data_IF_923095922916
#
_entry.id   IF_923095922916
#
_cell.length_a   1.000
_cell.length_b   1.000
_cell.length_c   1.000
_cell.angle_alpha   90.00
_cell.angle_beta   90.00
_cell.angle_gamma   90.00
#
_symmetry.space_group_name_H-M   'P 1'
#
loop_
_entity.id
_entity.type
_entity.pdbx_description
1 polymer ?
#
# COMPACT_ATOMS: atom_id res chain seq x y z
N UNK A 1 25.50 -15.08 -31.99
CA UNK A 1 25.50 -14.94 -30.77
C UNK A 1 23.78 -15.50 -29.90
N UNK A 2 24.18 -15.89 -28.72
CA UNK A 2 23.30 -16.56 -28.23
C UNK A 2 22.29 -15.90 -27.19
N UNK A 3 21.07 -16.03 -27.74
CA UNK A 3 20.47 -14.86 -26.61
C UNK A 3 20.39 -15.41 -24.99
N UNK A 4 20.35 -14.40 -24.36
CA UNK A 4 20.90 -14.52 -23.04
C UNK A 4 19.73 -15.62 -22.07
N UNK A 5 18.48 -15.35 -22.85
CA UNK A 5 17.39 -16.32 -22.24
C UNK A 5 16.63 -16.56 -23.39
N UNK A 6 16.39 -17.92 -23.25
CA UNK A 6 15.18 -17.97 -24.60
C UNK A 6 13.67 -16.99 -25.53
N UNK A 7 13.50 -16.25 -24.05
CA UNK A 7 12.67 -15.29 -24.17
C UNK A 7 12.59 -13.94 -24.26
N UNK A 8 14.18 -13.48 -24.21
CA UNK A 8 14.78 -12.17 -23.99
C UNK A 8 15.20 -12.35 -26.13
N UNK A 9 15.11 -11.08 -26.52
CA UNK A 9 15.52 -11.21 -27.97
C UNK A 9 16.65 -9.84 -27.66
N UNK A 10 17.92 -10.50 -27.46
CA UNK A 10 19.00 -9.65 -27.22
C UNK A 10 19.87 -9.47 -28.78
N UNK A 11 19.27 -9.91 -29.83
CA UNK A 11 19.82 -9.29 -31.10
C UNK A 11 19.46 -7.77 -31.20
N UNK A 12 20.79 -7.07 -31.54
CA UNK A 12 20.81 -5.96 -31.75
C UNK A 12 20.19 -5.13 -30.02
N UNK A 13 20.35 -5.55 -29.18
CA UNK A 13 20.08 -5.30 -27.76
C UNK A 13 20.75 -4.23 -27.65
N UNK A 14 20.51 -2.89 -27.04
CA UNK A 14 21.99 -2.12 -26.70
C UNK A 14 22.74 -2.84 -25.35
N UNK A 15 21.76 -3.85 -24.58
CA UNK A 15 22.86 -4.44 -24.02
C UNK A 15 23.32 -5.60 -24.25
N UNK A 16 23.12 -6.60 -25.78
CA UNK A 16 23.72 -7.41 -25.63
C UNK A 16 25.33 -7.21 -25.55
N UNK A 17 26.08 -6.94 -25.62
CA UNK A 17 27.47 -6.89 -24.99
C UNK A 17 28.16 -7.01 -23.61
N UNK A 18 26.94 -6.48 -22.44
CA UNK A 18 27.28 -6.79 -21.40
C UNK A 18 26.97 -7.53 -20.96
N UNK A 19 27.59 -8.16 -19.62
CA UNK A 19 27.48 -9.15 -18.46
C UNK A 19 26.08 -9.64 -18.29
N UNK A 20 25.88 -10.98 -17.31
CA UNK A 20 23.95 -10.38 -17.21
C UNK A 20 24.31 -11.30 -16.06
N UNK A 21 23.07 -11.12 -15.28
CA UNK A 21 22.98 -12.32 -13.88
C UNK A 21 21.49 -12.91 -14.13
N UNK A 22 20.98 -13.98 -13.80
CA UNK A 22 19.94 -14.43 -14.46
C UNK A 22 19.15 -14.82 -13.12
N UNK A 23 17.73 -14.86 -13.32
CA UNK A 23 16.79 -15.25 -12.95
C UNK A 23 17.00 -16.21 -11.78
N UNK A 24 16.57 -16.74 -10.33
CA UNK A 24 16.65 -17.79 -9.33
C UNK A 24 15.56 -17.66 -8.51
N UNK A 25 15.54 -18.63 -8.07
CA UNK A 25 14.48 -19.49 -7.27
C UNK A 25 13.33 -20.22 -7.64
N UNK A 26 12.38 -20.59 -7.11
CA UNK A 26 11.54 -22.07 -7.84
C UNK A 26 11.06 -21.42 -8.89
N UNK A 27 10.73 -22.06 -10.15
CA UNK A 27 9.67 -21.93 -11.51
C UNK A 27 8.41 -21.82 -10.59
N UNK A 28 7.38 -22.27 -9.70
CA UNK A 28 6.35 -21.85 -9.34
C UNK A 28 6.42 -20.68 -8.18
N UNK A 29 7.46 -20.13 -7.54
CA UNK A 29 7.39 -19.08 -6.84
C UNK A 29 5.96 -18.41 -6.83
N UNK A 30 5.65 -18.25 -5.87
CA UNK A 30 4.44 -17.42 -5.67
C UNK A 30 4.87 -15.90 -5.31
N UNK A 31 6.12 -15.35 -4.39
CA UNK A 31 6.32 -14.43 -4.41
C UNK A 31 7.62 -13.62 -5.43
N UNK A 32 7.50 -13.24 -5.94
CA UNK A 32 8.84 -12.79 -7.21
C UNK A 32 9.28 -11.08 -6.59
N UNK A 33 10.30 -11.20 -6.02
CA UNK A 33 11.32 -9.66 -6.00
C UNK A 33 11.78 -9.23 -7.15
N UNK A 34 11.53 -8.44 -8.03
CA UNK A 34 11.90 -7.61 -8.69
C UNK A 34 12.98 -5.74 -8.63
N UNK A 35 13.78 -6.13 -9.17
CA UNK A 35 14.79 -5.03 -9.01
C UNK A 35 15.43 -4.59 -10.41
N UNK A 36 15.52 -3.43 -10.92
CA UNK A 36 16.12 -2.51 -12.40
C UNK A 36 17.09 -3.43 -12.96
N UNK A 37 17.99 -3.68 -12.47
CA UNK A 37 19.20 -4.41 -13.52
C UNK A 37 20.28 -4.80 -12.08
N UNK A 38 20.88 -6.04 -12.59
CA UNK A 38 22.20 -6.69 -11.64
C UNK A 38 23.02 -5.47 -11.53
N UNK A 39 24.29 -5.47 -10.35
CA UNK A 39 25.30 -5.02 -9.42
C UNK A 39 26.23 -5.84 -10.48
N UNK A 40 27.03 -4.93 -10.35
CA UNK A 40 28.71 -6.13 -10.49
C UNK A 40 28.67 -7.30 -10.07
N UNK A 41 28.23 -7.17 -8.27
CA UNK A 41 28.16 -8.28 -7.57
C UNK A 41 27.05 -9.75 -8.38
N UNK A 42 26.46 -8.81 -8.41
CA UNK A 42 25.19 -9.87 -9.10
C UNK A 42 25.72 -10.79 -10.38
N UNK A 43 26.38 -9.71 -11.37
CA UNK A 43 27.26 -10.60 -12.80
C UNK A 43 28.24 -11.57 -12.34
N UNK A 44 29.01 -11.24 -11.50
CA UNK A 44 30.53 -12.02 -10.36
C UNK A 44 29.97 -13.23 -10.10
N UNK A 45 28.50 -13.39 -9.63
CA UNK A 45 27.54 -15.00 -8.93
C UNK A 45 26.71 -15.41 -9.79
N UNK A 46 26.73 -14.48 -10.80
CA UNK A 46 25.27 -15.19 -11.84
C UNK A 46 24.01 -14.58 -11.32
N UNK A 47 23.60 -14.13 -10.10
CA UNK A 47 22.20 -14.17 -9.62
C UNK A 47 21.95 -12.23 -9.38
N UNK A 48 20.61 -12.52 -8.75
CA UNK A 48 20.12 -11.17 -8.33
C UNK A 48 20.69 -10.86 -6.97
N UNK A 49 20.85 -10.04 -6.45
CA UNK A 49 20.86 -9.55 -4.92
C UNK A 49 22.17 -10.48 -4.39
N UNK A 50 23.49 -10.61 -5.12
CA UNK A 50 23.89 -11.45 -4.52
C UNK A 50 25.30 -11.10 -3.42
N UNK A 51 24.84 -9.64 -3.54
CA UNK A 51 26.12 -8.49 -3.01
C UNK A 51 25.21 -8.24 -1.25
N UNK A 52 25.72 -7.02 -1.08
CA UNK A 52 25.03 -6.49 0.53
C UNK A 52 23.71 -6.08 0.25
N UNK A 53 22.98 -5.63 -0.90
CA UNK A 53 21.67 -5.37 -0.94
C UNK A 53 20.82 -6.87 -0.71
N UNK A 54 21.88 -8.27 -1.27
CA UNK A 54 20.91 -9.63 -0.96
C UNK A 54 20.93 -9.70 0.91
N UNK A 55 22.16 -9.31 1.50
CA UNK A 55 21.92 -9.38 2.94
C UNK A 55 20.82 -8.83 3.38
N UNK A 56 20.68 -7.68 2.91
CA UNK A 56 19.54 -7.20 3.45
C UNK A 56 18.19 -7.53 3.10
N UNK A 57 17.80 -8.10 1.92
CA UNK A 57 16.57 -8.90 1.21
C UNK A 57 16.55 -10.29 1.89
N UNK A 58 17.73 -11.12 2.47
CA UNK A 58 17.94 -12.21 2.87
C UNK A 58 17.33 -11.82 4.98
N UNK A 59 17.78 -10.70 5.25
CA UNK A 59 17.09 -10.30 6.56
C UNK A 59 15.60 -9.93 6.49
N UNK A 60 15.52 -9.20 5.88
CA UNK A 60 13.75 -8.60 5.46
C UNK A 60 12.99 -10.42 5.54
N UNK A 61 13.40 -10.73 4.07
CA UNK A 61 12.53 -12.39 4.13
C UNK A 61 12.63 -13.40 5.60
N UNK A 62 13.41 -13.32 6.14
CA UNK A 62 13.73 -13.88 7.72
C UNK A 62 12.95 -13.55 8.45
N UNK A 63 12.97 -12.00 8.73
CA UNK A 63 11.84 -11.86 9.82
C UNK A 63 10.44 -11.59 9.44
N UNK A 64 10.18 -11.84 8.07
CA UNK A 64 8.27 -12.17 7.87
C UNK A 64 8.39 -13.87 7.42
N UNK A 65 9.28 -14.70 8.06
CA UNK A 65 8.93 -15.62 8.33
C UNK A 65 9.44 -17.01 6.47
N UNK A 66 9.93 -15.83 5.48
CA UNK A 66 10.49 -16.50 4.54
C UNK A 66 11.93 -16.64 4.10
N UNK A 67 12.26 -17.47 3.49
CA UNK A 67 13.76 -18.01 3.00
C UNK A 67 13.82 -17.57 1.78
N UNK A 68 15.43 -16.81 1.08
CA UNK A 68 15.29 -16.47 -0.27
C UNK A 68 15.19 -18.02 -1.52
N UNK A 69 15.32 -19.12 -1.25
CA UNK A 69 14.64 -20.62 -1.90
C UNK A 69 13.53 -20.20 -2.03
N UNK A 70 12.64 -19.95 -1.29
CA UNK A 70 10.81 -19.60 -1.65
C UNK A 70 10.31 -18.82 -2.25
N UNK A 71 11.64 -18.13 -2.68
CA UNK A 71 10.83 -16.84 -4.09
C UNK A 71 12.01 -16.46 -4.91
N UNK A 72 10.81 -16.17 -6.10
CA UNK A 72 12.07 -15.97 -6.97
C UNK A 72 12.73 -13.89 -7.22
N UNK A 73 13.65 -14.51 -7.59
CA UNK A 73 14.44 -13.08 -7.29
C UNK A 73 14.67 -12.83 -9.47
N UNK A 74 14.66 -11.85 -9.41
CA UNK A 74 14.64 -11.28 -11.03
C UNK A 74 15.07 -9.62 -10.93
N UNK A 75 15.27 -9.00 -12.73
CA UNK A 75 15.52 -7.97 -12.65
C UNK A 75 14.53 -7.58 -13.65
N UNK A 76 14.33 -6.61 -13.83
CA UNK A 76 13.88 -5.95 -15.57
C UNK A 76 14.48 -6.02 -16.76
N UNK A 77 15.85 -6.18 -16.37
CA UNK A 77 16.35 -6.51 -17.81
C UNK A 77 17.93 -7.13 -16.90
N UNK A 78 18.63 -8.23 -17.33
CA UNK A 78 19.38 -9.39 -17.28
C UNK A 78 20.41 -8.35 -17.22
N UNK A 79 20.88 -7.77 -17.55
CA UNK A 79 22.26 -7.06 -18.20
C UNK A 79 22.69 -6.39 -17.00
N UNK A 80 23.82 -5.70 -16.55
CA UNK A 80 25.00 -5.07 -15.66
C UNK A 80 24.60 -3.53 -16.72
N UNK A 81 23.52 -2.92 -16.40
CA UNK A 81 23.70 -1.49 -16.03
C UNK A 81 22.98 -0.44 -15.27
N UNK A 82 23.65 0.63 -15.30
CA UNK A 82 22.97 1.70 -13.70
C UNK A 82 21.78 2.09 -14.23
N UNK A 83 21.40 2.56 -16.14
CA UNK A 83 20.55 3.27 -15.93
C UNK A 83 20.06 2.78 -17.73
N UNK A 84 18.94 1.39 -17.62
CA UNK A 84 18.84 0.98 -18.79
C UNK A 84 17.59 1.40 -19.68
N UNK A 85 18.13 1.32 -21.10
CA UNK A 85 17.54 1.93 -22.11
C UNK A 85 15.85 1.52 -22.28
N UNK A 86 15.41 2.16 -23.11
CA UNK A 86 13.94 1.45 -22.70
C UNK A 86 14.26 0.41 -23.86
N UNK A 87 15.03 0.22 -24.98
CA UNK A 87 14.62 -0.57 -25.93
C UNK A 87 15.01 -1.64 -25.50
N UNK A 88 16.01 -1.58 -24.47
CA UNK A 88 16.45 -2.92 -23.41
C UNK A 88 15.40 -3.63 -22.90
N UNK A 89 14.66 -2.30 -21.63
CA UNK A 89 13.61 -3.29 -21.33
C UNK A 89 12.44 -3.72 -22.23
N UNK A 90 12.16 -2.88 -23.31
CA UNK A 90 11.64 -3.89 -24.30
C UNK A 90 11.43 -5.22 -24.71
N UNK A 91 12.47 -5.30 -24.77
CA UNK A 91 13.13 -6.95 -25.50
C UNK A 91 13.56 -7.55 -24.29
N UNK A 92 13.94 -7.38 -23.13
CA UNK A 92 14.02 -8.36 -21.83
C UNK A 92 12.39 -7.96 -21.34
N UNK A 93 11.43 -7.39 -21.71
CA UNK A 93 9.95 -7.81 -21.35
C UNK A 93 9.21 -8.98 -21.46
N UNK A 94 9.05 -10.01 -22.56
CA UNK A 94 8.59 -11.43 -22.33
C UNK A 94 9.15 -12.61 -21.46
N UNK A 95 10.32 -11.73 -20.91
CA UNK A 95 10.84 -13.01 -20.11
C UNK A 95 10.48 -12.38 -18.82
N UNK A 96 10.44 -11.09 -18.92
CA UNK A 96 10.31 -10.69 -17.15
C UNK A 96 8.92 -11.36 -16.56
N UNK A 97 7.80 -10.51 -17.94
CA UNK A 97 6.27 -11.03 -18.08
C UNK A 97 6.16 -13.04 -17.48
N UNK A 98 7.05 -13.72 -18.16
CA UNK A 98 7.06 -15.37 -18.00
C UNK A 98 7.58 -15.50 -16.35
N UNK A 99 8.75 -14.44 -15.65
CA UNK A 99 9.05 -14.56 -14.61
C UNK A 99 8.16 -14.40 -13.64
N UNK A 100 6.88 -13.55 -13.83
CA UNK A 100 6.04 -13.36 -13.03
C UNK A 100 4.84 -14.14 -13.25
N UNK A 101 4.86 -14.96 -14.46
CA UNK A 101 3.38 -15.55 -14.53
C UNK A 101 2.86 -16.20 -13.37
N UNK A 102 3.51 -16.87 -12.39
CA UNK A 102 3.34 -17.50 -11.49
C UNK A 102 2.70 -17.25 -10.14
N UNK A 103 3.42 -15.33 -9.96
CA UNK A 103 3.36 -14.84 -8.62
C UNK A 103 2.08 -14.38 -8.38
N UNK A 104 1.68 -14.90 -6.95
CA UNK A 104 0.78 -14.09 -6.30
C UNK A 104 1.07 -12.56 -6.26
N UNK A 105 1.94 -12.16 -5.01
CA UNK A 105 2.82 -10.95 -4.74
C UNK A 105 3.89 -11.13 -5.64
N UNK A 106 4.19 -9.41 -5.95
CA UNK A 106 5.01 -9.09 -6.98
C UNK A 106 5.58 -8.37 -6.04
N UNK A 107 7.03 -7.84 -5.60
CA UNK A 107 7.48 -7.10 -4.81
C UNK A 107 8.45 -6.08 -6.14
N UNK A 108 8.54 -4.87 -6.20
CA UNK A 108 9.04 -3.65 -7.09
C UNK A 108 9.70 -3.35 -6.43
N UNK A 109 11.15 -3.32 -6.93
CA UNK A 109 12.05 -2.96 -5.63
C UNK A 109 12.18 -1.86 -6.49
N UNK A 110 12.43 -0.50 -6.46
CA UNK A 110 13.19 0.98 -7.05
C UNK A 110 11.79 1.37 -8.04
N UNK A 111 12.38 2.59 -9.04
CA UNK A 111 11.63 3.35 -9.67
C UNK A 111 11.10 3.04 -10.85
N UNK A 112 12.15 2.28 -11.53
CA UNK A 112 12.11 1.56 -12.65
C UNK A 112 11.08 0.29 -12.81
N UNK A 113 11.16 -0.34 -11.63
CA UNK A 113 9.87 -1.81 -11.71
C UNK A 113 8.78 -1.34 -11.26
N UNK A 114 8.66 -0.30 -10.60
CA UNK A 114 7.01 0.47 -10.48
C UNK A 114 6.84 0.94 -11.62
N UNK A 115 7.60 1.78 -12.15
CA UNK A 115 7.02 2.36 -13.72
C UNK A 115 6.78 0.89 -14.68
N UNK A 116 7.50 -0.18 -14.64
CA UNK A 116 6.75 -1.26 -15.80
C UNK A 116 6.11 -1.53 -15.41
N UNK A 117 5.61 -2.08 -13.85
CA UNK A 117 4.85 -3.17 -13.10
C UNK A 117 3.69 -2.49 -13.05
N UNK A 118 3.69 -1.65 -12.54
CA UNK A 118 2.50 -0.80 -12.14
C UNK A 118 2.07 0.41 -12.79
N UNK A 119 3.06 1.00 -13.60
CA UNK A 119 3.00 2.38 -14.34
C UNK A 119 2.63 3.85 -13.20
N UNK A 120 3.44 3.60 -12.06
CA UNK A 120 3.23 4.39 -10.70
C UNK A 120 4.81 4.61 -10.75
N UNK A 121 5.04 5.98 -10.23
CA UNK A 121 6.24 6.77 -9.60
C UNK A 121 6.59 5.92 -8.24
N UNK A 122 7.79 5.63 -8.05
CA UNK A 122 8.12 5.32 -6.51
C UNK A 122 7.79 5.77 -5.55
N UNK A 123 7.57 7.11 -5.59
CA UNK A 123 6.51 7.77 -4.35
C UNK A 123 5.53 7.73 -4.55
N UNK A 124 4.70 7.77 -5.36
CA UNK A 124 3.07 7.52 -5.74
C UNK A 124 2.74 6.07 -5.12
N UNK A 125 3.44 4.96 -5.72
CA UNK A 125 3.39 3.75 -5.44
C UNK A 125 4.09 3.35 -3.88
N UNK A 126 4.45 3.39 -3.60
CA UNK A 126 4.98 2.95 -1.81
C UNK A 126 3.79 2.70 -0.73
N UNK A 127 3.59 1.90 -0.19
CA UNK A 127 2.92 1.48 0.98
C UNK A 127 1.28 1.33 0.40
N UNK A 128 1.29 1.01 -0.55
CA UNK A 128 -0.31 0.57 -1.32
C UNK A 128 -0.06 -0.57 -2.32
N UNK A 129 -1.24 -1.63 -1.88
CA UNK A 129 -1.15 -2.75 -2.60
C UNK A 129 -2.05 -2.23 -3.80
N UNK A 130 -1.06 -2.27 -5.11
CA UNK A 130 -1.33 -2.51 -6.40
C UNK A 130 -1.90 -3.70 -7.10
N UNK A 131 -3.13 -3.69 -7.68
CA UNK A 131 -3.26 -4.47 -8.53
C UNK A 131 -3.27 -5.01 -9.58
N UNK A 132 -2.71 -5.77 -10.04
CA UNK A 132 -2.35 -6.23 -11.14
C UNK A 132 -2.59 -7.58 -12.20
N UNK A 133 -3.52 -7.42 -13.37
CA UNK A 133 -4.04 -8.71 -14.28
C UNK A 133 -2.63 -9.34 -14.66
N UNK A 134 -2.24 -10.24 -14.27
CA UNK A 134 -0.70 -11.00 -15.47
C UNK A 134 -1.50 -11.79 -16.52
N UNK A 135 -0.46 -12.35 -17.30
CA UNK A 135 -0.54 -13.79 -18.07
C UNK A 135 -1.86 -14.76 -17.52
N UNK A 136 -2.99 -15.19 -18.42
CA UNK A 136 -3.54 -15.49 -17.94
C UNK A 136 -4.70 -14.98 -17.26
N UNK A 137 -4.84 -13.96 -16.87
CA UNK A 137 -5.97 -13.20 -16.09
C UNK A 137 -5.70 -13.48 -14.74
N UNK A 138 -4.67 -13.78 -14.04
CA UNK A 138 -4.68 -14.25 -12.26
C UNK A 138 -4.50 -12.70 -12.15
N UNK A 139 -4.79 -12.53 -11.06
CA UNK A 139 -4.79 -11.39 -9.94
C UNK A 139 -3.38 -11.52 -9.45
N UNK A 140 -2.49 -10.78 -9.63
CA UNK A 140 -1.49 -10.63 -8.76
C UNK A 140 -1.38 -9.26 -7.82
N UNK A 141 -1.29 -9.47 -6.51
CA UNK A 141 -0.66 -8.22 -5.84
C UNK A 141 0.24 -7.71 -6.19
N UNK A 142 0.98 -6.49 -6.21
CA UNK A 142 1.95 -5.98 -6.14
C UNK A 142 2.34 -4.85 -5.21
N UNK A 143 3.74 -4.77 -4.74
CA UNK A 143 3.69 -3.71 -3.36
C UNK A 143 5.37 -3.19 -4.41
N UNK A 144 4.72 -1.78 -4.51
CA UNK A 144 6.26 -1.16 -4.99
C UNK A 144 7.27 -0.97 -3.32
N UNK A 145 8.45 -1.11 -3.59
CA UNK A 145 9.34 -0.44 -2.58
C UNK A 145 10.34 -0.20 -2.91
N UNK A 146 11.66 0.27 -1.85
CA UNK A 146 12.63 1.50 -2.22
C UNK A 146 13.51 0.33 -2.79
N UNK A 147 14.56 0.98 -3.37
CA UNK A 147 15.58 -0.25 -3.76
C UNK A 147 16.62 -0.79 -2.68
N UNK A 148 16.67 -2.15 -2.40
CA UNK A 148 17.41 -2.40 -1.05
C UNK A 148 19.17 -1.99 -1.38
N UNK A 149 19.45 -1.89 -2.18
CA UNK A 149 20.98 -1.26 -2.69
C UNK A 149 20.50 0.70 -2.37
N UNK A 150 20.32 1.52 -2.70
CA UNK A 150 19.44 2.50 -2.49
C UNK A 150 19.63 3.09 -0.90
N UNK A 151 19.27 2.17 0.07
CA UNK A 151 18.70 1.78 1.35
C UNK A 151 19.94 1.69 2.13
N UNK A 152 20.59 1.34 1.44
CA UNK A 152 22.22 1.01 1.99
C UNK A 152 23.08 2.42 1.83
N UNK A 153 22.78 3.25 0.91
CA UNK A 153 23.36 4.17 0.57
C UNK A 153 22.38 5.53 1.06
N UNK A 154 21.18 5.70 2.23
CA UNK A 154 20.75 6.27 2.50
C UNK A 154 19.63 5.54 3.21
N UNK A 155 19.83 5.75 4.86
CA UNK A 155 19.13 4.76 5.50
C UNK A 155 18.18 4.71 6.34
N UNK A 156 17.88 6.33 5.58
CA UNK A 156 16.05 7.30 6.57
C UNK A 156 14.85 6.62 5.54
N UNK A 157 15.39 5.41 4.57
CA UNK A 157 14.56 4.83 3.74
C UNK A 157 14.27 3.32 4.57
N UNK A 158 15.09 2.85 4.79
CA UNK A 158 14.79 1.76 5.84
C UNK A 158 14.07 0.94 6.56
N UNK A 159 12.84 1.57 7.53
CA UNK A 159 11.88 2.05 7.96
C UNK A 159 10.82 1.25 6.71
N UNK A 160 10.59 2.07 5.59
CA UNK A 160 9.91 2.25 4.56
C UNK A 160 9.96 1.03 3.82
N UNK A 161 11.26 0.33 3.93
CA UNK A 161 11.84 -0.99 3.26
C UNK A 161 11.31 -2.12 4.33
N UNK A 162 11.30 -1.95 5.43
CA UNK A 162 10.50 -3.18 6.29
C UNK A 162 9.19 -3.39 6.10
N UNK A 163 8.27 -1.55 6.20
CA UNK A 163 6.56 -1.54 6.13
C UNK A 163 6.53 -2.55 5.14
N UNK A 164 6.97 -2.00 3.79
CA UNK A 164 6.54 -2.68 2.53
C UNK A 164 7.09 -3.81 2.27
N UNK A 165 8.28 -5.07 2.98
CA UNK A 165 8.19 -6.01 2.57
C UNK A 165 7.47 -6.91 4.04
N UNK A 166 7.12 -5.90 5.05
CA UNK A 166 5.59 -6.74 5.49
C UNK A 166 4.48 -6.73 5.15
N UNK A 167 4.23 -5.68 4.19
CA UNK A 167 3.01 -5.74 3.80
C UNK A 167 2.80 -6.46 2.42
N UNK A 168 3.87 -7.11 1.83
CA UNK A 168 3.98 -7.96 1.17
C UNK A 168 3.79 -9.43 1.09
N UNK A 169 4.67 -9.62 2.40
CA UNK A 169 4.77 -11.08 2.92
C UNK A 169 3.48 -11.86 3.78
N UNK A 170 3.32 -10.30 4.59
CA UNK A 170 2.15 -10.91 5.65
C UNK A 170 1.43 -9.67 5.49
N UNK A 171 0.45 -9.67 4.34
CA UNK A 171 -0.67 -8.57 4.15
C UNK A 171 -1.24 -8.81 5.62
N UNK A 172 -1.91 -7.38 6.20
CA UNK A 172 -2.93 -7.36 7.41
C UNK A 172 -4.52 -8.56 6.16
N UNK A 173 -5.14 -8.96 6.90
CA UNK A 173 -6.49 -9.82 6.67
C UNK A 173 -7.23 -8.91 5.64
N UNK A 174 -7.88 -8.76 4.70
CA UNK A 174 -8.91 -8.07 3.90
C UNK A 174 -9.75 -7.44 4.62
N UNK A 175 -9.52 -6.05 4.56
CA UNK A 175 -10.32 -4.95 5.17
C UNK A 175 -12.02 -5.53 4.45
N UNK A 176 -12.95 -6.53 5.40
CA UNK A 176 -13.86 -6.13 5.69
C UNK A 176 -14.67 -4.95 5.38
N UNK A 177 -15.49 -4.14 4.55
CA UNK A 177 -15.94 -3.23 3.88
C UNK A 177 -17.08 -3.18 5.63
N UNK A 178 -17.48 -2.38 6.40
CA UNK A 178 -18.90 -2.40 7.91
C UNK A 178 -19.82 -2.24 6.42
N UNK A 179 -20.59 -2.92 7.25
CA UNK A 179 -22.30 -2.41 6.73
C UNK A 179 -22.66 -0.69 7.24
N UNK A 180 -23.02 -0.40 5.97
CA UNK A 180 -23.01 1.41 5.91
C UNK A 180 -24.71 1.46 6.40
N UNK A 181 -25.29 1.54 6.96
CA UNK A 181 -26.49 2.72 7.01
C UNK A 181 -26.31 3.53 6.69
N UNK A 182 -27.06 4.02 5.22
CA UNK A 182 -27.12 5.35 4.99
C UNK A 182 -28.72 6.17 5.48
N UNK A 183 -28.40 7.04 6.22
CA UNK A 183 -29.74 7.52 6.90
C UNK A 183 -29.96 9.21 5.92
N UNK A 184 -31.56 9.13 5.42
CA UNK A 184 -31.78 10.06 4.98
C UNK A 184 -33.18 10.63 4.93
N UNK A 185 -33.76 9.42 5.98
CA UNK A 185 -34.93 10.03 7.18
C UNK A 185 -34.88 10.39 8.16
N UNK A 186 -36.02 11.62 8.37
CA UNK A 186 -35.92 11.83 9.95
C UNK A 186 -36.24 10.27 10.53
N UNK A 187 -37.17 9.19 10.31
CA UNK A 187 -37.17 8.11 11.38
C UNK A 187 -36.19 7.24 11.40
N UNK A 188 -35.70 6.92 10.34
CA UNK A 188 -34.06 6.08 10.72
C UNK A 188 -33.07 7.14 11.21
N UNK A 189 -33.08 8.27 11.42
CA UNK A 189 -31.87 9.18 11.31
C UNK A 189 -32.66 8.85 13.28
N UNK A 190 -33.50 9.05 13.96
CA UNK A 190 -33.81 9.28 15.13
C UNK A 190 -33.71 8.02 15.68
N UNK A 191 -33.79 6.80 14.84
CA UNK A 191 -33.69 5.38 15.59
C UNK A 191 -32.12 5.45 15.63
N UNK A 192 -31.37 5.50 15.04
CA UNK A 192 -29.39 5.57 14.99
C UNK A 192 -29.26 6.59 15.94
N UNK A 193 -29.53 7.70 16.36
CA UNK A 193 -29.25 8.62 16.97
C UNK A 193 -29.68 8.05 18.57
N UNK A 194 -30.79 7.26 18.95
CA UNK A 194 -31.04 6.74 19.91
C UNK A 194 -30.49 5.89 20.21
N UNK A 195 -29.77 4.87 19.47
CA UNK A 195 -29.09 4.01 19.81
C UNK A 195 -27.08 4.40 20.14
N UNK A 196 -26.69 5.16 18.83
CA UNK A 196 -25.86 5.94 19.42
C UNK A 196 -25.33 6.37 21.07
N UNK A 197 -26.50 7.27 21.19
CA UNK A 197 -26.64 7.86 22.22
C UNK A 197 -26.77 6.83 23.95
N UNK A 198 -26.94 5.39 23.32
CA UNK A 198 -26.54 4.93 24.86
C UNK A 198 -25.41 4.22 24.37
N UNK A 199 -24.30 4.44 24.06
CA UNK A 199 -23.14 4.40 23.99
C UNK A 199 -22.00 4.98 24.50
N UNK A 200 -20.66 4.46 25.07
CA UNK A 200 -19.74 5.03 25.91
C UNK A 200 -18.42 5.61 24.93
N UNK A 201 -18.70 4.92 23.82
CA UNK A 201 -17.52 5.37 22.69
C UNK A 201 -17.94 5.43 21.18
N UNK A 202 -17.64 6.58 21.06
CA UNK A 202 -18.20 6.41 19.45
C UNK A 202 -16.86 6.79 18.54
N UNK A 203 -16.51 6.88 17.34
CA UNK A 203 -15.61 6.93 16.44
C UNK A 203 -16.57 7.95 15.71
N UNK A 204 -16.26 8.75 15.06
CA UNK A 204 -17.04 10.02 14.45
C UNK A 204 -16.23 10.65 13.38
N UNK A 205 -16.89 11.38 12.16
CA UNK A 205 -16.01 12.13 10.96
C UNK A 205 -17.08 12.55 10.97
N UNK A 206 -16.85 14.23 10.01
CA UNK A 206 -17.62 15.23 9.83
C UNK A 206 -17.04 15.73 8.27
N UNK A 207 -17.76 15.21 7.45
CA UNK A 207 -17.73 15.94 5.78
C UNK A 207 -18.45 17.04 5.98
N UNK A 208 -17.33 18.03 4.70
CA UNK A 208 -18.25 19.48 4.59
C UNK A 208 -17.30 20.64 4.28
N UNK A 209 -17.86 21.59 4.36
CA UNK A 209 -17.72 23.08 3.70
C UNK A 209 -17.91 24.15 4.89
N UNK A 210 -17.35 24.96 5.83
CA UNK A 210 -17.31 25.75 6.68
C UNK A 210 -18.09 26.79 6.64
N UNK A 211 -19.38 26.90 7.20
CA UNK A 211 -20.23 26.23 8.62
C UNK A 211 -20.78 24.69 8.16
N UNK A 212 -20.68 24.48 7.08
CA UNK A 212 -21.79 23.17 6.27
C UNK A 212 -21.48 22.50 7.07
N UNK A 213 -22.16 21.60 7.87
CA UNK A 213 -21.81 20.12 7.57
C UNK A 213 -22.86 19.30 6.67
N UNK A 214 -22.34 18.25 5.68
CA UNK A 214 -22.44 17.91 4.44
C UNK A 214 -22.84 16.55 4.77
N UNK A 215 -22.53 15.62 5.29
CA UNK A 215 -22.70 14.42 6.33
C UNK A 215 -22.20 14.36 7.37
N UNK A 216 -22.41 13.26 8.39
CA UNK A 216 -22.05 13.13 9.51
C UNK A 216 -21.67 11.87 9.64
N UNK A 217 -20.36 10.68 10.05
CA UNK A 217 -20.69 9.60 9.96
C UNK A 217 -20.28 9.20 11.71
N UNK A 218 -20.86 7.88 11.87
CA UNK A 218 -20.74 7.41 13.23
C UNK A 218 -20.36 5.72 13.28
N UNK A 219 -19.48 5.30 14.20
CA UNK A 219 -19.24 4.12 14.23
C UNK A 219 -19.23 3.54 15.92
N UNK A 220 -19.63 2.75 16.28
CA UNK A 220 -19.12 2.28 17.88
C UNK A 220 -18.48 0.33 17.46
N UNK A 221 -18.38 -0.04 16.43
CA UNK A 221 -17.93 -1.77 16.17
C UNK A 221 -17.24 -1.90 14.66
N UNK A 222 -16.59 -2.65 14.54
CA UNK A 222 -15.65 -2.67 13.94
C UNK A 222 -16.19 -2.71 12.50
N UNK A 223 -17.58 -3.56 12.43
CA UNK A 223 -18.17 -4.14 11.24
C UNK A 223 -19.52 -3.65 10.52
N UNK A 224 -19.77 -1.78 11.64
CA UNK A 224 -21.23 -1.01 11.28
C UNK A 224 -20.77 0.13 11.53
N UNK A 225 -21.51 1.10 10.66
CA UNK A 225 -21.59 2.60 10.61
C UNK A 225 -22.84 3.37 10.17
N UNK A 226 -23.05 4.19 10.95
CA UNK A 226 -24.11 4.99 10.46
C UNK A 226 -23.95 6.24 9.67
N UNK A 227 -24.11 6.72 8.47
CA UNK A 227 -23.59 8.13 7.65
C UNK A 227 -25.19 8.89 7.47
N UNK A 228 -24.98 9.81 8.35
CA UNK A 228 -26.02 11.10 8.11
C UNK A 228 -26.16 11.89 7.08
N UNK A 229 -26.54 11.59 6.30
CA UNK A 229 -26.93 12.67 5.09
C UNK A 229 -27.36 14.17 5.29
N UNK A 230 -26.75 14.85 4.23
CA UNK A 230 -27.18 16.46 5.11
C UNK A 230 -28.65 16.84 5.03
N UNK A 231 -29.91 15.65 4.71
CA UNK A 231 -30.97 15.95 4.47
C UNK A 231 -31.23 15.25 5.72
N UNK A 232 -30.92 14.29 6.53
CA UNK A 232 -30.96 13.74 7.69
C UNK A 232 -30.34 14.68 9.01
N UNK A 233 -29.73 15.38 8.82
CA UNK A 233 -28.69 16.09 9.34
C UNK A 233 -29.72 17.56 9.76
N UNK A 234 -30.24 17.98 8.54
CA UNK A 234 -31.52 19.18 8.54
C UNK A 234 -32.46 18.40 9.19
N UNK A 235 -32.84 17.56 9.59
CA UNK A 235 -34.39 17.15 10.04
C UNK A 235 -34.31 16.96 11.40
N UNK A 236 -32.98 16.19 11.86
CA UNK A 236 -32.45 16.14 13.48
C UNK A 236 -31.82 16.80 13.56
N UNK A 237 -31.35 17.83 13.38
CA UNK A 237 -30.07 18.89 14.03
C UNK A 237 -30.57 19.00 15.51
N UNK A 238 -31.51 19.04 16.18
CA UNK A 238 -31.25 19.42 17.39
C UNK A 238 -30.96 17.89 18.47
N UNK A 239 -31.13 16.69 18.00
CA UNK A 239 -30.97 15.62 18.41
C UNK A 239 -29.65 15.44 18.31
N UNK A 240 -29.07 15.68 17.04
CA UNK A 240 -27.65 15.24 16.63
C UNK A 240 -26.81 16.44 17.22
N UNK A 241 -27.07 17.52 18.10
CA UNK A 241 -26.78 18.31 18.97
C UNK A 241 -26.65 18.28 19.81
N UNK A 242 -27.60 17.28 20.39
CA UNK A 242 -27.43 16.86 22.07
C UNK A 242 -26.58 15.56 21.85
N UNK A 243 -26.79 14.69 20.90
CA UNK A 243 -25.78 13.42 21.07
C UNK A 243 -24.56 14.20 20.80
N UNK A 244 -23.67 15.27 20.32
CA UNK A 244 -22.37 15.53 20.29
C UNK A 244 -21.78 16.09 21.58
N UNK A 245 -22.99 16.33 22.08
CA UNK A 245 -23.03 17.13 23.45
C UNK A 245 -23.07 16.46 24.79
N UNK A 246 -23.37 15.25 24.79
CA UNK A 246 -23.43 14.14 25.52
C UNK A 246 -22.09 13.73 26.16
N UNK A 247 -21.70 13.05 27.34
CA UNK A 247 -20.41 12.87 28.35
C UNK A 247 -19.81 11.05 27.33
N UNK A 248 -20.05 11.51 26.09
CA UNK A 248 -19.89 10.48 25.25
C UNK A 248 -17.96 10.13 24.71
N UNK A 249 -16.98 9.38 24.71
CA UNK A 249 -15.76 9.69 24.80
C UNK A 249 -16.37 9.29 23.04
N UNK A 250 -15.41 10.57 22.31
CA UNK A 250 -15.51 10.62 20.57
C UNK A 250 -13.80 10.25 20.25
N UNK A 251 -13.96 9.29 19.24
CA UNK A 251 -12.50 9.12 18.56
C UNK A 251 -12.80 9.62 16.95
N UNK A 252 -11.76 10.79 16.90
CA UNK A 252 -11.26 11.12 15.70
C UNK A 252 -10.48 11.21 14.78
N UNK A 253 -10.51 10.88 13.65
CA UNK A 253 -8.83 11.49 12.67
C UNK A 253 -8.64 12.54 12.31
N UNK A 254 -7.73 13.49 13.25
CA UNK A 254 -7.58 14.49 12.94
C UNK A 254 -8.43 15.64 13.20
N UNK A 255 -9.11 15.49 14.53
CA UNK A 255 -10.93 16.15 14.73
C UNK A 255 -10.64 17.69 15.07
N UNK A 256 -9.67 17.87 14.60
CA UNK A 256 -9.39 19.56 15.12
C UNK A 256 -10.37 20.35 13.94
N UNK A 257 -10.80 19.29 12.54
CA UNK A 257 -11.19 20.19 11.64
C UNK A 257 -12.93 19.87 12.34
N UNK A 258 -13.23 18.56 12.28
CA UNK A 258 -14.54 18.39 12.98
C UNK A 258 -15.04 18.87 14.32
N UNK A 259 -14.12 18.97 14.99
CA UNK A 259 -14.43 20.06 16.51
C UNK A 259 -14.69 21.74 16.22
N UNK A 260 -13.97 21.87 15.17
CA UNK A 260 -14.38 23.24 14.49
C UNK A 260 -15.41 24.00 13.70
N UNK A 261 -15.85 22.40 12.83
CA UNK A 261 -17.25 22.61 12.19
C UNK A 261 -18.04 22.75 13.17
N UNK A 262 -18.19 21.58 14.36
CA UNK A 262 -19.24 21.36 15.36
C UNK A 262 -19.13 23.56 16.05
N UNK A 263 -18.24 23.53 16.36
CA UNK A 263 -18.22 24.57 16.78
C UNK A 263 -18.77 25.99 16.05
N UNK A 264 -18.12 25.99 14.85
CA UNK A 264 -19.48 26.79 13.67
C UNK A 264 -20.57 26.85 13.71
N UNK A 265 -21.28 25.59 14.15
CA UNK A 265 -22.71 25.52 14.79
C UNK A 265 -22.90 25.99 15.88
N UNK A 266 -22.34 26.22 16.31
CA UNK A 266 -22.57 26.35 17.72
C UNK A 266 -22.55 25.47 18.96
N UNK A 267 -22.13 23.92 18.93
CA UNK A 267 -22.07 22.87 19.31
C UNK A 267 -20.35 22.74 19.70
N UNK A 268 -20.44 22.67 21.24
CA UNK A 268 -18.96 22.46 22.12
C UNK A 268 -18.59 21.00 21.69
N UNK A 269 -18.40 20.80 20.83
CA UNK A 269 -17.82 19.31 20.62
C UNK A 269 -16.35 18.58 21.64
N UNK A 270 -16.09 17.47 21.67
CA UNK A 270 -14.77 17.58 22.23
C UNK A 270 -14.05 16.81 21.44
N UNK A 271 -12.81 15.93 21.80
CA UNK A 271 -12.06 15.10 21.39
C UNK A 271 -11.50 14.37 22.63
N UNK A 272 -12.03 13.39 22.69
CA UNK A 272 -11.54 11.81 23.83
C UNK A 272 -10.16 11.36 23.27
N UNK A 273 -10.37 10.74 22.16
CA UNK A 273 -9.14 10.15 21.39
C UNK A 273 -8.94 11.01 19.83
N UNK A 274 -7.58 11.32 19.61
CA UNK A 274 -7.67 11.51 17.84
C UNK A 274 -6.44 10.65 17.06
N UNK A 275 -6.75 9.52 16.77
CA UNK A 275 -6.29 8.81 16.15
C UNK A 275 -4.70 8.73 15.30
N UNK A 276 -4.58 10.10 14.51
CA UNK A 276 -3.82 10.79 13.97
C UNK A 276 -2.75 11.18 15.46
N UNK A 277 -3.05 12.12 16.04
CA UNK A 277 -2.12 12.58 17.37
C UNK A 277 -1.33 10.86 17.89
N UNK A 278 -2.43 9.99 17.88
CA UNK A 278 -1.88 8.99 18.72
C UNK A 278 -0.63 8.61 17.72
N UNK A 279 -0.90 8.21 16.26
CA UNK A 279 -0.03 7.99 15.24
C UNK A 279 1.70 8.04 15.65
N UNK A 280 1.23 9.73 16.22
CA UNK A 280 2.63 10.28 16.31
C UNK A 280 3.25 9.79 17.96
N UNK A 281 3.02 9.78 18.17
CA UNK A 281 3.13 8.83 19.95
C UNK A 281 3.25 7.31 19.99
N UNK A 282 2.91 6.67 18.59
CA UNK A 282 3.37 5.22 18.29
C UNK A 282 4.57 5.15 17.68
N UNK A 283 4.43 5.93 16.93
CA UNK A 283 5.84 6.29 16.21
C UNK A 283 7.49 6.53 16.23
N UNK A 284 7.28 6.78 17.51
CA UNK A 284 8.66 7.54 18.68
C UNK A 284 9.38 6.24 19.26
#
# INVERSE_FOLDING_TARGET
MTNKHPLADCDGCPLQRKDAAYTTGPEDAEVVLVSRSPGRKDVEKGFPFAGMSGVVVDHLLEENGYKREQIKTTNIVLCETEDPPKEAIKRCKPRLDADLATAKTIIAAGAEPAREIVKSTLQKGRGIVHDRIGDGARLQRVIVTNNPAAVIRDSDNFPNLVADFRLALNPPPPLTLPNVDVLDSRRSALAAIRDLGSRELLASDLEGHRPHIECAGFSFQEDHAYVFTRKAIEKCWSELKELWTKPIDYVWHNGIYDVKLLKDNGINGHISHDTFAMSYVLDE
#
